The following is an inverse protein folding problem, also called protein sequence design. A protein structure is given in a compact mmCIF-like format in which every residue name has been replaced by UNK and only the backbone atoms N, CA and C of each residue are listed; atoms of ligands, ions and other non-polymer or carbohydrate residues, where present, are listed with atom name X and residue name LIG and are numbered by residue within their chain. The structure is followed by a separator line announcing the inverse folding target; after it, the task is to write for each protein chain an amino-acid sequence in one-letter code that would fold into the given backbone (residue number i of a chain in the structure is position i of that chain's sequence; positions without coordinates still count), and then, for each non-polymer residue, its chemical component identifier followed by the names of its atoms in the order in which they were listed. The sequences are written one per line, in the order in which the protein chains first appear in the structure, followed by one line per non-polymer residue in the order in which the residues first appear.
data_IF_624613576217
#
_entry.id   IF_624613576217
#
_cell.length_a   1.000
_cell.length_b   1.000
_cell.length_c   1.000
_cell.angle_alpha   90.00
_cell.angle_beta   90.00
_cell.angle_gamma   90.00
#
_symmetry.space_group_name_H-M   'P 1'
#
loop_
_entity.id
_entity.type
_entity.pdbx_description
1 polymer ?
#
# COMPACT_ATOMS: atom_id res chain seq x y z
N UNK A 1 16.07 -5.81 -24.12
CA UNK A 1 15.83 -6.61 -23.25
C UNK A 1 15.15 -5.48 -22.20
N UNK A 2 14.78 -6.23 -21.41
CA UNK A 2 13.68 -5.04 -20.73
C UNK A 2 13.98 -4.90 -19.01
N UNK A 3 13.19 -4.62 -18.43
CA UNK A 3 13.66 -4.19 -16.60
C UNK A 3 13.30 -5.88 -15.82
N UNK A 4 13.66 -5.37 -14.63
CA UNK A 4 13.34 -7.03 -13.99
C UNK A 4 12.66 -6.36 -12.71
N UNK A 5 11.94 -7.39 -12.16
CA UNK A 5 11.16 -7.30 -10.86
C UNK A 5 10.97 -8.72 -9.92
N UNK A 6 10.46 -7.97 -8.73
CA UNK A 6 10.34 -8.71 -7.79
C UNK A 6 8.50 -8.28 -7.18
N UNK A 7 7.88 -9.69 -6.71
CA UNK A 7 6.89 -9.59 -6.40
C UNK A 7 7.24 -9.72 -4.83
N UNK A 8 5.67 -9.11 -3.52
CA UNK A 8 6.02 -8.67 -2.55
C UNK A 8 4.56 -9.01 -2.44
N UNK A 9 3.79 -9.70 -1.35
CA UNK A 9 2.28 -9.82 -0.67
C UNK A 9 2.02 -9.06 0.41
N UNK A 10 2.78 -8.51 0.97
CA UNK A 10 2.58 -7.63 2.17
C UNK A 10 1.06 -6.33 2.02
N UNK A 11 0.38 -6.44 2.97
CA UNK A 11 -0.40 -5.24 3.18
C UNK A 11 0.46 -4.21 3.27
N UNK A 12 0.67 -2.80 2.37
CA UNK A 12 0.84 -1.70 2.32
C UNK A 12 0.37 -0.96 3.28
N UNK A 13 -0.88 -1.01 3.77
CA UNK A 13 -1.55 -0.56 5.35
C UNK A 13 -1.19 -1.42 6.42
N UNK A 14 -0.13 -2.73 6.62
CA UNK A 14 0.11 -3.29 7.62
C UNK A 14 1.45 -2.35 7.63
N UNK A 15 2.24 -1.74 9.29
CA UNK A 15 2.99 -1.14 9.37
C UNK A 15 4.47 -2.20 9.48
N UNK A 16 4.43 -3.21 9.65
CA UNK A 16 5.44 -3.90 9.14
C UNK A 16 5.59 -4.52 8.24
N UNK A 17 4.20 -4.63 7.58
CA UNK A 17 4.08 -5.14 6.42
C UNK A 17 4.62 -4.44 4.96
N UNK A 18 4.16 -2.88 5.42
CA UNK A 18 5.03 -1.72 4.28
C UNK A 18 6.19 -1.70 4.56
N UNK A 19 7.15 -1.83 6.15
CA UNK A 19 8.90 -1.81 5.86
C UNK A 19 9.18 -2.99 5.37
N UNK A 20 8.82 -4.41 5.45
CA UNK A 20 9.08 -5.42 4.46
C UNK A 20 9.03 -4.96 2.80
N UNK A 21 7.98 -4.46 2.32
CA UNK A 21 7.68 -3.93 0.95
C UNK A 21 9.03 -3.31 0.61
N UNK A 22 9.41 -2.07 1.77
CA UNK A 22 10.62 -0.87 1.39
C UNK A 22 12.11 -2.07 1.46
N UNK A 23 12.36 -2.75 2.69
CA UNK A 23 13.23 -3.64 2.45
C UNK A 23 13.42 -4.46 1.21
N UNK A 24 12.41 -5.66 0.83
CA UNK A 24 12.51 -5.98 -0.42
C UNK A 24 13.02 -5.20 -1.58
N UNK A 25 12.25 -4.52 -1.65
CA UNK A 25 13.40 -2.72 -3.19
C UNK A 25 14.76 -3.09 -2.87
N UNK A 26 14.92 -2.72 -1.49
CA UNK A 26 16.70 -2.28 -1.21
C UNK A 26 17.44 -3.26 -1.03
N UNK A 27 16.95 -4.40 -1.01
CA UNK A 27 17.43 -6.18 -0.95
C UNK A 27 17.70 -6.49 -2.17
N UNK A 28 16.81 -6.16 -3.22
CA UNK A 28 17.23 -6.74 -4.43
C UNK A 28 17.52 -6.10 -5.73
N UNK A 29 17.23 -4.54 -4.93
CA UNK A 29 17.67 -3.68 -6.37
C UNK A 29 18.88 -2.72 -5.58
N UNK A 30 19.30 -2.62 -4.35
CA UNK A 30 20.30 -1.88 -3.59
C UNK A 30 19.90 -0.37 -3.07
N UNK A 31 18.71 0.18 -4.28
CA UNK A 31 18.21 1.79 -3.35
C UNK A 31 16.83 1.39 -4.01
N UNK A 32 16.34 2.50 -3.32
CA UNK A 32 14.80 2.78 -3.65
C UNK A 32 14.65 4.63 -3.72
N UNK A 33 14.72 4.16 -5.53
CA UNK A 33 14.81 6.17 -5.79
C UNK A 33 12.71 6.90 -6.06
N UNK A 34 12.22 5.86 -5.95
CA UNK A 34 10.32 6.34 -6.48
C UNK A 34 9.49 5.45 -5.86
N UNK A 35 8.99 5.91 -4.89
CA UNK A 35 7.55 5.04 -4.33
C UNK A 35 6.60 5.47 -4.96
N UNK A 36 5.78 4.60 -5.80
CA UNK A 36 4.31 5.03 -5.98
C UNK A 36 2.91 5.00 -5.79
N UNK A 37 2.90 5.48 -4.40
CA UNK A 37 1.71 5.12 -3.85
C UNK A 37 -0.13 4.73 -4.30
N UNK A 38 -0.17 3.68 -5.46
CA UNK A 38 -1.25 3.61 -6.42
C UNK A 38 -2.48 2.17 -5.32
N UNK A 39 -2.05 1.73 -4.50
CA UNK A 39 -2.62 1.23 -3.61
C UNK A 39 -4.29 1.89 -3.28
N UNK A 40 -5.58 1.41 -3.79
CA UNK A 40 -6.66 1.73 -3.29
C UNK A 40 -7.79 0.56 -3.79
N UNK A 41 -8.78 0.69 -3.06
CA UNK A 41 -10.31 0.18 -3.42
C UNK A 41 -11.62 0.77 -2.65
N UNK A 42 -12.49 0.65 -3.64
CA UNK A 42 -13.41 1.01 -3.71
C UNK A 42 -14.58 -0.05 -3.06
N UNK A 43 -15.40 1.22 -1.83
CA UNK A 43 -16.97 0.52 -1.40
C UNK A 43 -18.09 1.74 -1.75
N UNK A 44 -18.17 1.28 -2.95
CA UNK A 44 -19.77 2.15 -3.53
C UNK A 44 -21.03 2.04 -2.90
N UNK A 45 -20.83 3.31 -1.99
CA UNK A 45 -22.13 3.48 -1.13
C UNK A 45 -22.07 4.72 -0.86
N UNK A 46 -23.70 5.55 -1.17
CA UNK A 46 -23.65 7.12 -1.00
C UNK A 46 -23.12 6.88 0.72
N UNK A 47 -22.73 7.75 1.12
CA UNK A 47 -22.43 8.14 2.38
C UNK A 47 -23.65 7.61 3.34
N UNK A 48 -25.07 8.15 3.45
CA UNK A 48 -25.62 7.29 4.44
C UNK A 48 -25.77 5.95 4.47
N UNK A 49 -25.18 5.02 3.52
CA UNK A 49 -25.39 3.62 3.51
C UNK A 49 -24.36 2.94 3.67
N UNK A 50 -23.16 3.89 4.16
CA UNK A 50 -22.17 3.46 4.18
C UNK A 50 -21.94 2.56 5.52
N UNK A 51 -21.34 1.28 5.71
CA UNK A 51 -21.04 0.86 6.85
C UNK A 51 -20.13 1.26 7.54
N UNK A 52 -19.56 1.30 8.87
CA UNK A 52 -18.13 1.91 9.30
C UNK A 52 -16.61 1.07 9.34
N UNK A 53 -17.10 -0.29 8.79
CA UNK A 53 -16.38 -1.37 8.65
C UNK A 53 -15.99 -0.98 6.87
N UNK A 54 -16.71 -0.74 5.99
CA UNK A 54 -16.69 0.00 4.59
C UNK A 54 -15.89 0.63 4.76
N UNK A 55 -15.83 1.97 5.14
CA UNK A 55 -15.72 3.63 5.61
C UNK A 55 -14.29 3.16 5.85
N UNK A 56 -13.56 2.18 6.90
CA UNK A 56 -12.38 2.18 7.77
C UNK A 56 -11.76 1.55 6.79
N UNK A 57 -12.23 0.38 6.06
CA UNK A 57 -11.55 -0.19 4.97
C UNK A 57 -10.75 0.87 3.68
N UNK A 58 -11.51 1.99 3.69
CA UNK A 58 -11.16 2.83 2.22
C UNK A 58 -10.13 3.55 2.83
N UNK A 59 -10.32 4.08 4.55
CA UNK A 59 -9.07 4.69 4.86
C UNK A 59 -8.21 3.68 5.30
N UNK A 60 -8.22 3.21 5.62
CA UNK A 60 -6.82 2.02 6.02
C UNK A 60 -6.40 2.16 4.59
N UNK A 61 -6.94 1.70 3.34
CA UNK A 61 -6.05 1.87 2.21
C UNK A 61 -5.61 3.00 1.89
N UNK A 62 -6.02 3.75 1.46
CA UNK A 62 -5.89 5.34 0.62
C UNK A 62 -4.81 6.21 1.95
N UNK A 63 -5.25 6.14 2.73
CA UNK A 63 -4.65 6.89 3.99
C UNK A 63 -3.78 6.07 4.64
N UNK A 64 -3.57 5.21 5.26
CA UNK A 64 -2.57 4.67 5.93
C UNK A 64 -2.07 3.66 4.98
N UNK A 65 -2.45 3.38 4.05
CA UNK A 65 -1.45 2.18 2.92
C UNK A 65 -0.54 3.66 2.41
N UNK A 66 -0.81 4.86 2.17
CA UNK A 66 -0.28 5.72 1.32
C UNK A 66 1.04 6.37 2.32
N UNK A 67 0.92 6.19 3.84
CA UNK A 67 1.71 6.99 5.00
C UNK A 67 2.21 5.99 5.45
N UNK A 68 2.21 4.63 5.42
CA UNK A 68 2.85 3.41 6.44
C UNK A 68 4.57 3.25 5.47
N UNK A 69 4.24 2.87 4.19
CA UNK A 69 5.43 2.64 3.40
C UNK A 69 5.95 4.05 2.98
N UNK A 70 5.60 5.50 3.31
CA UNK A 70 6.33 6.87 2.82
C UNK A 70 7.43 7.52 4.29
N UNK A 71 6.98 6.82 5.25
CA UNK A 71 7.79 6.59 6.33
C UNK A 71 8.65 6.55 6.77
#
# INVERSE_FOLDING_TARGET
MGGEAVANGDDVSDWEGAQRLINSAVEAFGTLDVLVNNAGILRDRMLINMTDAEWDAVIRVHLRGTFAPSR
#
